data_IF_681826039781
#
_entry.id   IF_681826039781
#
_cell.length_a   1.000
_cell.length_b   1.000
_cell.length_c   1.000
_cell.angle_alpha   90.00
_cell.angle_beta   90.00
_cell.angle_gamma   90.00
#
_symmetry.space_group_name_H-M   'P 1'
#
loop_
_entity.id
_entity.type
_entity.pdbx_description
1 polymer ?
#
# COMPACT_ATOMS: atom_id res chain seq x y z
N UNK A 1 5.79 0.41 -12.19
CA UNK A 1 5.21 -0.88 -11.61
C UNK A 1 4.38 -0.97 -12.82
N UNK A 2 4.32 -2.10 -13.58
CA UNK A 2 3.26 -2.46 -14.62
C UNK A 2 2.09 -3.19 -14.01
N UNK A 3 1.33 -3.09 -14.34
CA UNK A 3 -0.17 -3.15 -13.12
C UNK A 3 -0.88 -3.96 -14.73
N UNK A 4 -1.85 -4.93 -14.73
CA UNK A 4 -2.93 -5.38 -15.67
C UNK A 4 -4.55 -4.87 -14.89
N UNK A 5 -4.93 -3.76 -15.78
CA UNK A 5 -6.61 -3.63 -15.02
C UNK A 5 -7.13 -4.46 -14.43
N UNK A 6 -7.72 -4.30 -13.70
CA UNK A 6 -8.90 -5.46 -13.08
C UNK A 6 -8.35 -6.18 -11.96
N UNK A 7 -6.92 -6.22 -12.04
CA UNK A 7 -5.82 -7.26 -11.31
C UNK A 7 -6.19 -6.42 -9.53
N UNK A 8 -6.55 -7.83 -8.99
CA UNK A 8 -5.51 -7.28 -7.19
C UNK A 8 -4.00 -7.30 -7.23
N UNK A 9 -3.32 -6.83 -6.69
CA UNK A 9 -1.87 -7.07 -6.20
C UNK A 9 -1.86 -6.67 -4.31
N UNK A 10 -0.99 -7.79 -4.28
CA UNK A 10 -0.27 -7.43 -3.13
C UNK A 10 0.78 -6.84 -2.78
N UNK A 11 0.67 -5.81 -2.13
CA UNK A 11 2.19 -4.69 -2.10
C UNK A 11 2.63 -4.77 -0.67
N UNK A 12 3.60 -4.94 -0.49
CA UNK A 12 4.70 -5.63 0.46
C UNK A 12 5.38 -3.60 0.73
N UNK A 13 4.88 -2.68 1.22
CA UNK A 13 5.69 -1.83 1.34
C UNK A 13 6.16 -1.99 3.08
N UNK A 14 7.85 -1.36 2.17
CA UNK A 14 8.80 -1.24 3.94
C UNK A 14 9.74 -0.41 3.97
N UNK A 15 9.70 0.48 4.66
CA UNK A 15 10.40 1.54 5.26
C UNK A 15 11.77 1.61 5.69
N UNK A 16 12.41 1.34 4.96
CA UNK A 16 14.39 1.45 5.21
C UNK A 16 14.92 2.73 5.22
N UNK A 17 14.01 3.69 5.61
CA UNK A 17 14.91 5.20 5.20
C UNK A 17 15.16 5.09 7.34
N UNK A 18 16.49 5.75 7.52
CA UNK A 18 17.06 6.07 9.14
C UNK A 18 15.94 6.90 10.18
N UNK A 19 15.34 7.75 9.45
CA UNK A 19 14.66 9.19 10.70
C UNK A 19 13.50 9.74 10.21
N UNK A 20 12.90 9.33 9.06
CA UNK A 20 11.69 9.60 8.37
C UNK A 20 10.23 9.13 8.32
N UNK A 21 9.37 9.31 9.01
CA UNK A 21 8.14 8.73 8.44
C UNK A 21 7.60 9.16 7.22
N UNK A 22 7.61 8.40 6.13
CA UNK A 22 6.89 8.65 4.86
C UNK A 22 5.36 8.25 4.91
N UNK A 23 4.69 9.29 4.37
CA UNK A 23 3.57 9.53 3.38
C UNK A 23 3.12 8.31 2.21
N UNK A 24 2.75 7.45 2.42
CA UNK A 24 2.43 6.48 1.27
C UNK A 24 1.14 6.34 0.33
N UNK A 25 1.13 6.89 -1.01
CA UNK A 25 -0.41 6.97 -1.58
C UNK A 25 -0.37 6.90 -3.39
N UNK A 26 -1.36 6.21 -3.67
CA UNK A 26 -1.79 6.15 -4.98
C UNK A 26 -2.69 6.98 -5.48
N UNK A 27 -2.65 7.67 -6.14
CA UNK A 27 -3.06 8.71 -6.74
C UNK A 27 -4.66 8.27 -7.50
N UNK A 28 -5.59 8.27 -7.20
CA UNK A 28 -7.08 7.47 -7.56
C UNK A 28 -6.87 5.97 -7.09
N UNK A 29 -6.52 5.36 -5.84
CA UNK A 29 -6.21 4.46 -5.59
C UNK A 29 -6.38 4.39 -4.07
N UNK A 30 -7.25 3.52 -3.62
CA UNK A 30 -7.61 3.22 -2.15
C UNK A 30 -7.31 2.51 -2.13
N UNK A 31 -6.31 1.84 -0.94
CA UNK A 31 -5.42 0.92 -0.40
C UNK A 31 -6.14 0.34 0.45
N UNK A 32 -6.43 -1.40 0.75
CA UNK A 32 -6.76 -1.90 1.98
C UNK A 32 -5.36 -3.08 2.81
N UNK A 33 -5.35 -2.48 3.75
CA UNK A 33 -4.71 -2.82 4.58
C UNK A 33 -5.01 -4.14 5.06
N UNK A 34 -4.26 -5.46 4.84
CA UNK A 34 -4.19 -6.27 5.53
C UNK A 34 -3.41 -6.93 6.45
N UNK A 35 -2.01 -6.44 6.47
CA UNK A 35 -1.02 -6.89 7.77
C UNK A 35 0.24 -5.30 7.62
N UNK A 36 0.63 -6.03 9.18
CA UNK A 36 1.59 -4.59 9.17
C UNK A 36 2.66 -5.76 10.34
N UNK A 37 4.29 -5.18 9.89
CA UNK A 37 4.90 -6.12 10.92
C UNK A 37 5.09 -7.36 10.82
N UNK A 38 4.29 -7.82 9.75
CA UNK A 38 4.61 -9.27 9.38
C UNK A 38 2.88 -10.01 10.06
N UNK A 39 1.95 -9.39 11.03
CA UNK A 39 1.03 -9.86 11.61
C UNK A 39 -0.25 -9.34 11.01
N UNK A 40 -1.17 -10.40 10.73
CA UNK A 40 -2.22 -9.70 9.96
C UNK A 40 -3.25 -9.32 11.33
N UNK A 41 -3.91 -8.23 10.48
CA UNK A 41 -4.73 -7.05 10.72
C UNK A 41 -6.15 -7.37 10.42
N UNK A 42 -7.17 -6.74 11.01
CA UNK A 42 -8.30 -6.62 10.74
C UNK A 42 -8.38 -5.48 9.33
N UNK A 43 -8.75 -6.34 8.43
CA UNK A 43 -8.68 -5.02 7.24
C UNK A 43 -9.46 -3.95 7.00
N UNK A 44 -8.75 -2.78 6.67
CA UNK A 44 -9.10 -1.50 7.26
C UNK A 44 -8.78 -0.81 5.62
N UNK A 45 -10.07 0.24 4.77
CA UNK A 45 -9.62 0.76 3.81
C UNK A 45 -8.91 2.32 4.13
N UNK A 46 -7.81 2.54 3.26
CA UNK A 46 -7.21 3.77 3.23
C UNK A 46 -6.90 5.03 2.22
N UNK A 47 -7.21 5.90 1.65
CA UNK A 47 -6.08 6.55 0.60
C UNK A 47 -4.55 7.00 0.54
N UNK A 48 -4.64 6.63 2.14
CA UNK A 48 -2.81 7.20 2.41
C UNK A 48 -2.09 5.69 3.85
N UNK A 49 -1.22 6.10 3.42
CA UNK A 49 -0.74 5.14 4.95
C UNK A 49 0.57 6.00 5.18
N UNK A 50 0.67 5.92 6.65
CA UNK A 50 2.11 6.28 7.38
C UNK A 50 2.87 5.40 7.69
N UNK A 51 4.32 5.55 7.11
CA UNK A 51 5.30 4.36 8.04
C UNK A 51 5.90 4.63 8.24
N UNK A 52 6.66 4.41 9.42
CA UNK A 52 7.87 4.54 10.27
C UNK A 52 8.92 4.25 9.35
N UNK A 53 10.50 4.75 10.04
CA UNK A 53 10.94 3.70 9.98
C UNK A 53 11.30 2.27 10.73
N UNK A 54 11.84 1.19 9.79
CA UNK A 54 12.07 -0.15 9.89
C UNK A 54 10.35 -1.36 9.85
N UNK A 55 9.44 -0.66 9.79
CA UNK A 55 7.84 -0.69 9.73
C UNK A 55 7.83 -1.38 8.14
N UNK A 56 6.78 -2.36 8.00
CA UNK A 56 6.77 -3.49 7.34
C UNK A 56 4.62 -3.41 6.88
N UNK A 57 4.18 -3.05 5.60
CA UNK A 57 2.94 -2.97 5.70
C UNK A 57 2.71 -3.71 4.57
N UNK A 58 1.87 -4.57 4.69
CA UNK A 58 1.05 -5.43 3.35
C UNK A 58 0.05 -4.79 3.22
N UNK A 59 -0.84 -4.59 1.60
CA UNK A 59 -1.70 -3.45 1.62
C UNK A 59 -2.31 -4.29 -0.02
N UNK A 60 -3.72 -4.66 -0.08
CA UNK A 60 -3.99 -5.06 -1.33
C UNK A 60 -4.76 -3.49 -2.36
N UNK A 61 -4.01 -3.40 -3.37
CA UNK A 61 -4.25 -2.63 -4.61
C UNK A 61 -5.36 -3.36 -5.47
N UNK A 62 -6.32 -2.66 -5.70
CA UNK A 62 -7.14 -2.69 -7.01
C UNK A 62 -6.58 -1.84 -8.32
N UNK A 63 -5.93 -2.48 -9.42
CA UNK A 63 -6.02 -2.04 -10.49
C UNK A 63 -7.33 -1.74 -11.04
N UNK A 64 -8.24 -0.83 -10.66
CA UNK A 64 -9.87 -0.27 -11.38
C UNK A 64 -10.03 0.80 -11.73
N UNK A 65 -8.52 1.45 -11.90
CA UNK A 65 -8.50 3.01 -12.46
C UNK A 65 -8.35 2.62 -14.22
N UNK A 66 -9.04 3.22 -14.67
CA UNK A 66 -8.94 3.58 -16.46
C UNK A 66 -7.57 3.38 -16.41
N UNK A 67 -6.24 2.85 -17.28
CA UNK A 67 -5.05 3.03 -17.70
C UNK A 67 -4.65 4.40 -18.00
N UNK A 68 -3.85 4.99 -17.31
CA UNK A 68 -3.63 7.13 -17.64
C UNK A 68 -2.51 6.54 -18.53
N UNK A 69 -2.79 7.59 -18.99
CA UNK A 69 -1.63 7.94 -20.42
C UNK A 69 -0.19 8.55 -19.85
#
# INVERSE_FOLDING_TARGET
>A
MTVVHGCQYLLRIINTVMNEELFFAIANHTLTVVAKDGLYLKHFESDYLMITPGQSMDVLLHANQLSGR
#
